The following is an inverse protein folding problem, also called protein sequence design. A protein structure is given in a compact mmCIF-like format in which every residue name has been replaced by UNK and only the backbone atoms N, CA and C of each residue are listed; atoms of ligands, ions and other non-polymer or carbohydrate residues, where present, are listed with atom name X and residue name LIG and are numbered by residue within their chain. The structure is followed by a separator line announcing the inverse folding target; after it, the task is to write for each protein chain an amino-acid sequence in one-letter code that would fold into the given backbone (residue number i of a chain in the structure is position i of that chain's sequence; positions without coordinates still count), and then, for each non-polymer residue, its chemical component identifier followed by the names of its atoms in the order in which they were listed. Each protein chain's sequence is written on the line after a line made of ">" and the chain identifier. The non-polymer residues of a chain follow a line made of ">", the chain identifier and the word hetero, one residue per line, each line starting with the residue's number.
data_IF_602709123322
#
_entry.id   IF_602709123322
#
_cell.length_a   1.000
_cell.length_b   1.000
_cell.length_c   1.000
_cell.angle_alpha   90.00
_cell.angle_beta   90.00
_cell.angle_gamma   90.00
#
_symmetry.space_group_name_H-M   'P 1'
#
loop_
_entity.id
_entity.type
_entity.pdbx_description
1 polymer ?
#
# COMPACT_ATOMS: atom_id res chain seq x y z
N UNK A 1 -22.18 -31.57 -22.55
CA UNK A 1 -21.30 -31.60 -22.92
C UNK A 1 -19.78 -31.08 -21.89
N UNK A 2 -19.18 -31.75 -21.15
CA UNK A 2 -18.32 -30.99 -20.07
C UNK A 2 -17.06 -30.95 -20.63
N UNK A 3 -16.27 -30.00 -21.57
CA UNK A 3 -15.07 -29.68 -21.39
C UNK A 3 -14.51 -28.84 -20.74
N UNK A 4 -13.41 -30.21 -19.91
CA UNK A 4 -12.33 -29.83 -19.18
C UNK A 4 -11.06 -28.90 -19.61
N UNK A 5 -10.75 -27.88 -19.83
CA UNK A 5 -9.31 -26.98 -20.39
C UNK A 5 -8.19 -27.33 -19.42
N UNK A 6 -7.53 -28.50 -19.69
CA UNK A 6 -6.21 -28.68 -18.78
C UNK A 6 -5.23 -27.81 -19.31
N UNK A 7 -5.03 -26.67 -19.05
CA UNK A 7 -3.70 -26.04 -19.49
C UNK A 7 -2.48 -26.39 -18.39
N UNK A 8 -1.68 -27.35 -18.88
CA UNK A 8 -0.71 -27.34 -18.66
C UNK A 8 0.62 -26.46 -19.57
N UNK A 9 1.06 -25.89 -18.35
CA UNK A 9 2.18 -24.83 -18.45
C UNK A 9 3.68 -25.55 -17.76
N UNK A 10 4.27 -26.20 -18.47
CA UNK A 10 5.57 -26.39 -17.82
C UNK A 10 6.65 -25.59 -17.16
N UNK A 11 6.97 -25.38 -15.91
CA UNK A 11 8.27 -24.71 -15.31
C UNK A 11 9.48 -25.72 -15.90
N UNK A 12 10.13 -25.29 -16.64
CA UNK A 12 11.79 -25.59 -16.95
C UNK A 12 12.48 -24.95 -15.85
N UNK A 13 12.43 -25.84 -15.05
CA UNK A 13 13.87 -25.70 -14.01
C UNK A 13 14.83 -25.93 -14.49
N UNK A 14 15.85 -24.50 -14.83
CA UNK A 14 17.09 -24.50 -15.03
C UNK A 14 18.07 -24.46 -13.63
N UNK A 15 18.56 -25.80 -13.18
CA UNK A 15 19.58 -25.91 -12.28
C UNK A 15 20.98 -25.44 -12.02
N UNK A 16 21.30 -24.66 -11.80
CA UNK A 16 22.79 -23.86 -11.62
C UNK A 16 23.45 -24.38 -10.74
N UNK A 17 23.56 -25.58 -10.83
CA UNK A 17 25.20 -26.23 -9.75
C UNK A 17 26.18 -25.67 -10.08
N UNK A 18 26.97 -25.34 -9.36
CA UNK A 18 28.19 -24.78 -8.94
C UNK A 18 28.87 -25.66 -7.55
N UNK A 19 29.65 -26.71 -7.79
CA UNK A 19 30.07 -26.88 -6.40
C UNK A 19 31.12 -26.22 -6.24
N UNK A 20 31.46 -26.70 -4.89
CA UNK A 20 32.50 -27.11 -3.84
C UNK A 20 33.27 -26.12 -3.30
N UNK A 21 33.65 -25.66 -2.20
CA UNK A 21 35.16 -26.08 -1.90
C UNK A 21 34.37 -25.94 0.46
N UNK A 22 34.73 -27.27 0.72
CA UNK A 22 34.93 -27.34 2.47
C UNK A 22 36.14 -26.50 2.40
N UNK A 23 36.60 -25.63 3.52
CA UNK A 23 37.87 -25.92 4.47
C UNK A 23 37.21 -25.59 5.73
N UNK A 24 37.03 -26.84 6.82
CA UNK A 24 37.17 -26.50 8.34
C UNK A 24 38.67 -25.99 8.78
N UNK A 25 38.87 -25.32 9.25
CA UNK A 25 39.55 -25.44 10.48
C UNK A 25 39.35 -25.31 11.88
N UNK A 26 39.47 -26.25 12.25
CA UNK A 26 39.01 -26.15 14.03
C UNK A 26 40.65 -26.63 14.63
N UNK A 27 40.68 -25.37 15.50
CA UNK A 27 42.02 -25.45 16.42
C UNK A 27 41.67 -23.67 17.29
N UNK A 28 42.39 -23.66 18.79
CA UNK A 28 42.48 -24.39 19.82
C UNK A 28 42.04 -23.79 21.15
N UNK A 29 41.83 -23.87 22.21
CA UNK A 29 41.87 -22.81 23.47
C UNK A 29 43.17 -23.06 24.34
N UNK A 30 43.71 -22.71 24.83
CA UNK A 30 44.10 -22.12 26.03
C UNK A 30 44.39 -21.07 26.93
N UNK A 31 43.95 -21.17 28.53
CA UNK A 31 43.34 -19.72 29.20
C UNK A 31 44.57 -19.12 30.02
N UNK A 32 44.15 -17.83 30.16
CA UNK A 32 44.31 -16.75 31.02
C UNK A 32 43.32 -16.27 32.35
N UNK A 33 43.12 -16.70 33.39
CA UNK A 33 42.53 -15.84 34.52
C UNK A 33 42.66 -14.52 34.56
N UNK A 34 42.19 -13.29 34.90
CA UNK A 34 41.91 -12.93 35.92
C UNK A 34 40.70 -11.91 35.98
N UNK A 35 40.61 -11.28 37.25
CA UNK A 35 39.41 -10.86 38.27
C UNK A 35 38.61 -9.46 37.42
N UNK A 36 37.57 -9.28 37.66
CA UNK A 36 36.79 -8.71 38.71
C UNK A 36 36.14 -7.19 37.70
N UNK A 37 34.63 -7.70 37.93
CA UNK A 37 33.36 -6.70 38.01
C UNK A 37 32.46 -7.25 37.30
N UNK A 38 31.05 -7.72 38.51
CA UNK A 38 30.17 -7.64 37.72
C UNK A 38 28.99 -6.47 37.68
N UNK A 39 28.95 -5.81 36.44
CA UNK A 39 27.83 -4.79 36.88
C UNK A 39 26.75 -5.63 35.91
N UNK A 40 26.07 -6.01 36.69
CA UNK A 40 24.78 -6.72 36.43
C UNK A 40 23.67 -5.38 35.64
N UNK A 41 23.87 -5.28 34.95
CA UNK A 41 22.67 -5.01 33.44
C UNK A 41 22.46 -5.29 32.54
N UNK A 42 21.63 -6.83 32.62
CA UNK A 42 20.80 -7.06 31.85
C UNK A 42 19.27 -6.72 32.05
N UNK A 43 19.48 -5.55 31.14
CA UNK A 43 17.91 -5.40 30.76
C UNK A 43 17.14 -6.52 30.04
N UNK A 44 16.93 -7.35 30.46
CA UNK A 44 15.77 -7.89 29.60
C UNK A 44 14.79 -7.28 29.21
N UNK A 45 14.81 -6.44 27.90
CA UNK A 45 13.83 -5.86 26.98
C UNK A 45 12.78 -7.13 26.57
N UNK A 46 11.68 -6.79 27.79
CA UNK A 46 10.52 -7.76 28.03
C UNK A 46 9.72 -6.96 26.53
N UNK A 47 9.68 -8.54 25.95
CA UNK A 47 8.51 -8.15 24.79
C UNK A 47 7.06 -8.04 25.04
N UNK A 48 6.95 -6.60 24.46
CA UNK A 48 5.21 -6.04 24.45
C UNK A 48 4.21 -5.95 25.56
N UNK A 49 4.31 -5.05 26.33
CA UNK A 49 3.18 -5.14 27.20
C UNK A 49 1.80 -4.78 26.21
N UNK A 50 1.49 -5.74 26.19
CA UNK A 50 0.21 -6.19 25.83
C UNK A 50 -0.66 -5.88 26.83
N UNK A 51 -1.47 -4.36 26.94
CA UNK A 51 -2.36 -4.11 27.71
C UNK A 51 -3.46 -4.44 27.30
N UNK A 52 -4.14 -5.51 27.85
CA UNK A 52 -5.77 -5.80 27.26
C UNK A 52 -6.64 -5.33 27.86
N UNK A 53 -7.29 -4.22 27.01
CA UNK A 53 -8.54 -3.39 27.25
C UNK A 53 -9.51 -4.23 26.82
N UNK A 54 -10.50 -4.77 27.59
CA UNK A 54 -11.92 -5.11 27.83
C UNK A 54 -12.52 -4.46 27.18
N UNK A 55 -13.27 -4.14 25.97
CA UNK A 55 -14.49 -3.30 25.64
C UNK A 55 -14.48 -2.54 24.53
N UNK A 56 -13.07 -2.75 23.47
CA UNK A 56 -13.49 -1.88 22.05
C UNK A 56 -12.80 -3.06 21.28
N UNK A 57 -14.14 -3.14 20.23
CA UNK A 57 -13.62 -4.19 18.80
C UNK A 57 -12.08 -3.40 17.95
N UNK A 58 -11.69 -2.49 18.64
CA UNK A 58 -10.09 -2.23 18.02
C UNK A 58 -8.86 -2.61 19.03
N UNK A 59 -8.18 -3.33 18.14
CA UNK A 59 -6.69 -4.01 18.37
C UNK A 59 -6.05 -2.64 19.08
N UNK A 60 -5.30 -2.79 20.47
CA UNK A 60 -4.56 -1.72 21.10
C UNK A 60 -3.21 -1.41 20.16
N UNK A 61 -3.42 -0.39 19.76
CA UNK A 61 -2.23 0.08 19.09
C UNK A 61 -2.16 1.23 19.08
N UNK A 62 -2.12 1.91 20.53
CA UNK A 62 -1.73 3.11 20.97
C UNK A 62 -0.38 2.12 21.53
N UNK A 63 0.81 3.35 21.60
CA UNK A 63 1.55 2.74 22.96
C UNK A 63 0.79 2.99 24.34
N UNK A 64 0.34 2.23 25.12
CA UNK A 64 -0.01 2.70 26.23
C UNK A 64 0.95 3.96 27.62
N UNK A 65 1.84 3.79 27.13
CA UNK A 65 2.54 4.93 27.83
C UNK A 65 3.23 6.23 27.07
N UNK A 66 2.04 6.27 25.92
CA UNK A 66 2.65 7.85 25.71
C UNK A 66 1.22 8.65 25.68
N UNK A 67 1.19 9.91 25.94
CA UNK A 67 0.61 11.15 26.35
C UNK A 67 -0.15 11.45 25.09
N UNK A 68 0.16 11.08 24.00
CA UNK A 68 0.09 11.72 22.88
C UNK A 68 -0.73 10.29 22.40
N UNK A 69 -1.56 10.50 21.23
CA UNK A 69 -2.36 9.04 20.31
C UNK A 69 -1.82 9.08 19.26
N UNK A 70 -0.44 7.57 19.31
CA UNK A 70 0.52 7.29 18.55
C UNK A 70 -0.37 6.22 17.89
N UNK A 71 -0.09 5.96 16.49
CA UNK A 71 -0.55 4.49 15.87
C UNK A 71 0.60 3.98 15.58
N UNK A 72 0.68 2.63 15.74
CA UNK A 72 1.65 1.64 15.57
C UNK A 72 0.88 0.91 14.96
N UNK A 73 1.07 0.83 13.37
CA UNK A 73 0.84 -0.60 12.17
C UNK A 73 1.95 -1.19 12.31
N UNK A 74 1.96 -2.57 12.13
CA UNK A 74 2.94 -3.64 11.98
C UNK A 74 3.56 -4.12 11.02
N UNK A 75 4.10 -4.59 10.25
CA UNK A 75 4.43 -5.11 8.97
C UNK A 75 3.37 -6.70 8.87
N UNK A 76 3.40 -7.20 9.95
CA UNK A 76 1.97 -8.46 9.29
C UNK A 76 0.30 -7.67 9.68
N UNK A 77 -0.04 -6.50 10.56
CA UNK A 77 -1.08 -6.09 9.76
C UNK A 77 -1.39 -5.30 8.47
N UNK A 78 -0.04 -4.78 7.83
CA UNK A 78 -0.05 -4.13 6.69
C UNK A 78 0.05 -5.72 5.79
N UNK A 79 0.62 -6.42 5.64
CA UNK A 79 0.43 -7.52 4.90
C UNK A 79 -0.48 -8.56 5.06
N UNK A 80 -1.41 -8.43 6.38
CA UNK A 80 -2.54 -9.36 6.57
C UNK A 80 -3.66 -8.63 5.94
N UNK A 81 -3.79 -7.64 5.51
CA UNK A 81 -4.81 -6.48 5.38
C UNK A 81 -4.90 -6.90 3.57
N UNK A 82 -4.19 -7.47 2.80
CA UNK A 82 -4.97 -7.88 1.18
C UNK A 82 -5.33 -7.16 0.39
N UNK A 83 -4.81 -5.73 0.84
CA UNK A 83 -4.72 -4.29 0.06
C UNK A 83 -3.68 -4.15 -0.70
N UNK A 84 -3.64 -3.64 -2.04
CA UNK A 84 -2.60 -3.34 -2.62
C UNK A 84 -1.76 -2.10 -2.83
N UNK A 85 -2.58 -1.08 -1.82
CA UNK A 85 -2.42 0.57 -1.93
C UNK A 85 -1.62 1.07 -0.47
N UNK A 86 -0.69 1.09 -0.21
CA UNK A 86 -0.64 1.67 1.11
C UNK A 86 -1.64 2.27 2.19
N UNK A 87 -1.84 3.83 0.87
CA UNK A 87 -2.76 4.70 1.58
C UNK A 87 -4.31 3.82 2.13
N UNK A 88 -5.01 2.71 1.23
CA UNK A 88 -5.95 1.62 1.38
C UNK A 88 -5.73 1.08 3.12
N UNK A 89 -4.68 0.43 2.96
CA UNK A 89 -4.75 -0.21 4.34
C UNK A 89 -4.36 1.21 5.34
N UNK A 90 -3.91 1.86 5.89
CA UNK A 90 -4.14 3.31 6.27
C UNK A 90 -5.18 3.77 6.26
N UNK A 91 -5.99 3.62 5.16
CA UNK A 91 -7.45 3.97 5.57
C UNK A 91 -8.56 3.13 6.02
N UNK A 92 -8.41 1.95 6.46
CA UNK A 92 -8.93 0.88 6.91
C UNK A 92 -8.39 0.99 8.74
N UNK A 93 -6.64 0.90 8.67
CA UNK A 93 -6.20 0.54 9.68
C UNK A 93 -6.81 1.93 10.66
N UNK A 94 -6.27 3.09 9.93
CA UNK A 94 -6.31 4.38 11.20
C UNK A 94 -7.55 4.89 10.83
N UNK A 95 -8.33 5.28 12.01
CA UNK A 95 -10.03 5.92 12.11
C UNK A 95 -9.56 7.13 11.35
N UNK A 96 -8.84 8.18 12.14
CA UNK A 96 -8.15 9.46 11.54
C UNK A 96 -8.22 9.82 10.22
N UNK A 97 -7.73 8.65 9.45
CA UNK A 97 -7.12 8.50 7.70
C UNK A 97 -8.58 8.59 6.92
N UNK A 98 -7.91 9.11 5.78
CA UNK A 98 -9.22 9.34 5.20
C UNK A 98 -8.74 9.43 3.71
N UNK A 99 -9.17 8.27 2.52
CA UNK A 99 -8.36 8.20 1.27
C UNK A 99 -9.42 8.47 0.38
N UNK A 100 -9.79 9.39 0.10
CA UNK A 100 -10.96 9.39 -1.10
C UNK A 100 -10.54 8.77 -2.08
N UNK A 101 -10.84 8.15 -3.41
CA UNK A 101 -10.71 7.51 -4.57
C UNK A 101 -11.69 8.61 -5.73
N UNK A 102 -11.04 9.82 -6.21
CA UNK A 102 -11.84 10.05 -6.63
C UNK A 102 -11.04 9.64 -8.28
N UNK A 103 -12.05 10.25 -9.19
CA UNK A 103 -12.18 9.77 -10.47
C UNK A 103 -12.33 10.77 -11.59
N UNK A 104 -11.28 11.04 -12.52
CA UNK A 104 -12.21 11.71 -13.77
C UNK A 104 -11.55 13.09 -12.72
N UNK A 105 -10.96 13.55 -12.28
CA UNK A 105 -10.52 14.49 -11.52
C UNK A 105 -8.94 14.36 -12.10
N UNK A 106 -8.15 14.61 -13.14
CA UNK A 106 -6.86 14.90 -14.02
C UNK A 106 -6.20 14.10 -13.00
N UNK A 107 -4.43 14.46 -12.85
CA UNK A 107 -3.37 13.91 -12.36
C UNK A 107 -3.90 13.67 -10.58
N UNK A 108 -5.15 13.85 -9.90
CA UNK A 108 -5.03 13.41 -9.07
C UNK A 108 -5.96 12.19 -8.66
N UNK A 109 -6.24 11.56 -9.81
CA UNK A 109 -6.60 10.07 -10.35
C UNK A 109 -5.28 9.32 -10.14
N UNK A 110 -4.49 9.88 -10.09
CA UNK A 110 -2.66 9.30 -10.38
C UNK A 110 -1.54 9.21 -8.79
N UNK A 111 -1.69 10.81 -8.08
CA UNK A 111 -1.58 11.04 -7.31
C UNK A 111 -3.05 11.70 -6.05
N UNK A 112 -3.44 10.47 -5.40
CA UNK A 112 -4.38 10.75 -4.68
C UNK A 112 -4.56 11.07 -3.34
N UNK A 113 -4.78 12.57 -2.94
CA UNK A 113 -4.40 13.33 -1.87
C UNK A 113 -5.20 12.27 -0.23
N UNK A 114 -4.31 12.04 0.49
CA UNK A 114 -4.87 11.03 1.88
C UNK A 114 -4.85 12.68 2.55
N UNK A 115 -6.15 12.20 3.27
CA UNK A 115 -5.99 13.39 4.47
C UNK A 115 -5.67 13.00 6.08
N UNK A 116 -5.15 13.31 7.14
CA UNK A 116 -5.84 13.15 8.51
C UNK A 116 -6.58 14.17 8.97
N UNK A 117 -7.73 13.65 9.74
CA UNK A 117 -8.43 14.35 10.85
C UNK A 117 -9.47 15.14 10.06
N UNK A 118 -9.46 15.32 8.50
CA UNK A 118 -10.26 16.09 7.87
C UNK A 118 -9.98 17.20 7.36
N UNK A 119 -7.89 17.18 7.75
CA UNK A 119 -7.44 18.79 6.61
C UNK A 119 -6.62 18.19 5.88
N UNK A 120 -6.06 19.30 5.08
CA UNK A 120 -5.47 19.22 3.95
C UNK A 120 -3.83 18.22 3.93
N UNK A 121 -3.38 17.78 2.68
CA UNK A 121 -2.71 16.51 2.43
C UNK A 121 -1.57 17.38 2.61
N UNK A 122 -1.21 18.59 2.49
CA UNK A 122 0.23 19.38 2.81
C UNK A 122 0.29 19.71 4.33
N UNK A 123 -1.04 19.57 5.22
CA UNK A 123 -1.14 19.70 6.57
C UNK A 123 -0.54 18.67 7.59
N UNK A 124 -0.20 16.99 6.51
CA UNK A 124 -0.03 16.08 7.20
C UNK A 124 1.88 15.70 6.78
N UNK A 125 2.14 16.12 7.63
CA UNK A 125 3.88 15.93 7.71
C UNK A 125 4.32 13.92 7.29
N UNK A 126 5.02 13.66 6.15
CA UNK A 126 5.52 12.45 5.86
C UNK A 126 6.96 12.25 6.41
N UNK A 127 6.88 11.44 6.95
CA UNK A 127 8.44 11.04 7.04
C UNK A 127 9.13 9.63 6.69
N UNK A 128 9.81 9.09 5.84
CA UNK A 128 10.36 8.08 5.46
C UNK A 128 12.09 7.93 6.63
N UNK A 129 11.96 6.57 7.47
CA UNK A 129 13.13 6.25 8.24
C UNK A 129 13.70 7.75 9.06
N UNK A 130 12.54 8.72 9.71
CA UNK A 130 12.14 9.95 9.97
C UNK A 130 13.03 10.80 9.44
N UNK A 131 13.24 10.83 7.77
CA UNK A 131 13.54 12.18 7.10
C UNK A 131 12.07 12.61 6.49
N UNK A 132 11.78 13.90 6.14
CA UNK A 132 11.26 14.06 5.30
C UNK A 132 10.82 14.04 4.00
N UNK A 133 9.77 13.47 3.79
CA UNK A 133 9.74 13.09 2.41
C UNK A 133 9.03 13.98 1.44
N UNK A 134 9.61 14.17 0.28
CA UNK A 134 9.26 15.25 -0.78
C UNK A 134 7.47 15.17 -1.27
N UNK A 135 7.18 15.91 -1.24
CA UNK A 135 5.63 16.19 -1.99
C UNK A 135 5.99 16.17 -3.54
N UNK A 136 4.73 15.74 -3.94
CA UNK A 136 4.47 15.69 -5.02
C UNK A 136 4.33 17.02 -6.32
N UNK A 137 4.48 17.15 -7.82
CA UNK A 137 4.45 18.34 -8.01
C UNK A 137 3.31 18.81 -8.88
N UNK A 138 2.67 17.98 -8.65
CA UNK A 138 0.65 18.16 -8.52
C UNK A 138 0.01 18.61 -7.48
N UNK A 139 -0.32 19.87 -8.09
CA UNK A 139 -1.18 20.91 -7.11
C UNK A 139 -2.34 20.62 -7.31
N UNK A 140 -3.20 20.19 -6.44
CA UNK A 140 -4.53 19.56 -6.62
C UNK A 140 -5.56 21.08 -6.65
N UNK A 141 -5.72 21.62 -8.15
CA UNK A 141 -6.74 22.63 -8.73
C UNK A 141 -8.09 22.12 -8.59
N UNK A 142 -8.53 20.75 -8.92
CA UNK A 142 -9.61 20.23 -9.42
C UNK A 142 -10.51 20.05 -7.85
N UNK A 143 -11.79 19.33 -7.95
CA UNK A 143 -12.43 18.85 -7.68
C UNK A 143 -11.94 18.27 -6.02
N UNK A 144 -11.00 17.40 -6.14
CA UNK A 144 -10.51 16.48 -5.11
C UNK A 144 -10.00 16.91 -3.15
N UNK A 145 -10.12 16.45 -2.15
CA UNK A 145 -9.65 16.81 -1.26
C UNK A 145 -8.47 17.72 -1.12
N UNK A 146 -8.38 18.45 -0.57
CA UNK A 146 -6.98 19.42 -0.66
C UNK A 146 -6.57 20.45 -1.63
N UNK A 147 -7.87 21.21 -1.94
CA UNK A 147 -7.36 22.05 -3.11
C UNK A 147 -6.62 23.39 -2.67
N UNK A 148 -5.83 23.44 -3.62
CA UNK A 148 -4.82 24.53 -3.47
C UNK A 148 -3.36 23.59 -2.52
N UNK A 149 -3.21 22.66 -2.44
CA UNK A 149 -2.30 21.47 -1.48
C UNK A 149 -1.55 20.54 -2.55
N UNK A 150 -0.56 20.46 -2.60
CA UNK A 150 0.08 19.36 -2.48
C UNK A 150 0.77 18.23 -1.51
N UNK A 151 0.23 17.16 -2.31
CA UNK A 151 0.07 15.57 -1.48
C UNK A 151 1.25 15.10 -1.41
N UNK A 152 1.96 14.27 -0.40
CA UNK A 152 2.79 13.15 -0.49
C UNK A 152 2.27 12.00 -1.23
N UNK A 153 2.79 11.24 -2.19
CA UNK A 153 2.44 9.51 -2.61
C UNK A 153 2.76 8.91 -1.98
N UNK A 154 2.00 8.12 -0.92
CA UNK A 154 2.58 6.89 -0.26
C UNK A 154 2.48 5.42 -0.62
N UNK A 155 2.07 5.92 -1.78
CA UNK A 155 1.43 4.36 -2.65
C UNK A 155 2.79 4.05 -3.47
N UNK A 156 3.96 4.97 -3.94
CA UNK A 156 5.19 4.64 -3.92
C UNK A 156 6.12 3.98 -3.09
N UNK A 157 5.80 3.67 -1.91
CA UNK A 157 6.05 2.49 -1.16
C UNK A 157 5.52 1.58 -1.09
N UNK A 158 5.86 0.24 -1.54
CA UNK A 158 4.79 -0.88 -1.03
C UNK A 158 5.00 -1.21 0.27
N UNK A 159 3.77 -1.98 0.44
CA UNK A 159 3.74 -2.45 1.78
C UNK A 159 4.44 -3.29 2.04
N UNK A 160 5.44 -4.62 1.12
CA UNK A 160 5.71 -5.25 1.69
C UNK A 160 7.79 -4.35 1.83
N UNK A 161 7.67 -3.20 1.63
CA UNK A 161 9.41 -2.30 1.90
C UNK A 161 8.97 -2.28 3.29
N UNK A 162 7.89 -1.56 4.08
CA UNK A 162 7.83 -1.07 5.16
C UNK A 162 7.55 -2.19 6.38
N UNK A 163 8.55 -1.71 7.62
CA UNK A 163 8.20 -2.13 8.53
C UNK A 163 7.48 -2.22 9.86
N UNK A 164 7.12 -0.83 9.92
CA UNK A 164 5.87 -0.19 10.46
C UNK A 164 5.70 1.07 9.75
N UNK A 165 4.42 1.45 9.78
CA UNK A 165 4.40 2.75 10.24
C UNK A 165 3.52 2.99 11.68
N UNK A 166 3.99 4.30 11.93
CA UNK A 166 3.92 5.36 13.19
C UNK A 166 3.28 6.35 12.74
N UNK A 167 1.50 6.56 13.17
CA UNK A 167 0.61 7.64 12.71
C UNK A 167 0.52 8.19 14.12
N UNK A 168 1.03 9.60 14.25
CA UNK A 168 0.73 10.51 15.66
C UNK A 168 -0.53 11.00 14.99
N UNK A 169 -1.70 11.07 16.02
CA UNK A 169 -3.10 11.87 14.86
C UNK A 169 -3.44 13.01 15.74
N UNK A 170 -2.05 13.33 16.48
CA UNK A 170 -1.68 15.08 17.40
C UNK A 170 -1.19 15.80 16.30
N UNK A 171 -1.43 17.34 16.31
CA UNK A 171 -0.25 18.67 16.01
C UNK A 171 0.88 18.20 16.70
N UNK A 172 1.91 18.39 15.53
CA UNK A 172 3.48 18.34 16.24
C UNK A 172 4.56 19.37 15.53
N UNK A 173 3.48 20.44 15.57
CA UNK A 173 4.16 21.34 14.87
C UNK A 173 5.61 21.88 15.10
N UNK A 174 5.29 21.97 16.80
CA UNK A 174 6.74 22.90 17.22
C UNK A 174 7.79 21.86 17.41
N UNK A 175 7.82 20.37 17.04
CA UNK A 175 8.82 19.63 17.11
C UNK A 175 9.26 18.87 15.80
N UNK A 176 8.33 19.19 15.05
CA UNK A 176 8.71 18.85 13.44
C UNK A 176 8.70 19.57 12.46
N UNK A 177 7.69 20.93 13.01
CA UNK A 177 7.66 22.03 12.01
C UNK A 177 5.93 22.15 11.40
N UNK A 178 5.74 23.33 10.50
CA UNK A 178 4.20 23.96 10.12
C UNK A 178 3.33 23.00 9.25
N UNK A 179 4.28 21.68 9.04
CA UNK A 179 3.49 20.91 7.97
C UNK A 179 3.02 19.51 8.69
N UNK A 180 3.32 20.05 10.02
CA UNK A 180 2.78 18.73 11.30
C UNK A 180 1.61 19.47 11.99
N UNK A 181 0.61 19.99 11.20
CA UNK A 181 -0.51 20.44 12.11
C UNK A 181 -1.68 19.15 12.36
N UNK A 182 -1.64 18.36 11.22
CA UNK A 182 -3.14 17.57 11.04
C UNK A 182 -2.54 16.28 12.19
N UNK A 183 -0.82 16.48 11.61
CA UNK A 183 0.37 15.12 12.48
C UNK A 183 1.19 14.90 11.85
N UNK A 184 1.96 13.30 12.10
CA UNK A 184 2.79 12.81 11.25
C UNK A 184 2.77 11.52 11.11
N UNK A 185 3.33 11.10 10.08
CA UNK A 185 3.22 9.65 9.83
C UNK A 185 4.57 9.44 9.03
N UNK A 186 5.26 8.73 9.94
CA UNK A 186 6.73 7.76 10.27
C UNK A 186 6.33 6.57 9.50
N UNK A 187 6.99 6.12 8.12
CA UNK A 187 7.57 4.83 7.55
C UNK A 187 8.70 4.44 7.76
N UNK A 188 8.76 3.59 8.72
CA UNK A 188 10.04 2.71 9.06
C UNK A 188 10.04 1.62 7.78
N UNK A 189 11.20 1.93 7.13
CA UNK A 189 11.26 0.72 5.52
C UNK A 189 12.18 0.04 6.54
N UNK A 190 12.12 -1.48 6.03
CA UNK A 190 12.91 -2.99 6.56
C UNK A 190 14.22 -2.85 6.15
N UNK A 191 15.26 -2.89 6.81
CA UNK A 191 16.35 -2.86 6.81
C UNK A 191 16.95 -4.43 6.39
N UNK A 192 17.03 -4.59 5.77
CA UNK A 192 18.11 -5.80 5.10
C UNK A 192 19.76 -5.79 4.37
N UNK A 193 20.44 -5.86 5.36
CA UNK A 193 21.88 -6.82 5.05
C UNK A 193 22.15 -7.71 4.26
N UNK A 194 21.51 -8.84 4.40
CA UNK A 194 21.39 -9.93 3.77
C UNK A 194 19.84 -10.51 3.17
N UNK A 195 19.29 -11.28 2.34
CA UNK A 195 18.69 -11.93 1.64
C UNK A 195 17.30 -10.96 1.38
N UNK A 196 16.25 -11.31 0.67
CA UNK A 196 15.00 -10.38 -0.28
C UNK A 196 13.89 -11.25 0.08
N UNK A 197 12.82 -10.45 -0.44
CA UNK A 197 11.46 -10.64 -0.60
C UNK A 197 11.00 -10.62 -1.81
N UNK A 198 9.88 -11.72 -2.27
CA UNK A 198 8.97 -11.25 -3.58
C UNK A 198 7.76 -11.83 -3.29
N UNK A 199 7.10 -10.87 -4.02
CA UNK A 199 5.37 -11.32 -3.58
C UNK A 199 4.42 -11.69 -5.31
N UNK A 200 4.11 -12.51 -5.70
CA UNK A 200 2.99 -12.52 -6.65
C UNK A 200 1.49 -12.37 -6.29
N UNK A 201 0.85 -11.95 -6.84
CA UNK A 201 0.05 -11.72 -6.70
C UNK A 201 -1.39 -11.81 -7.92
N UNK A 202 -2.42 -12.31 -8.58
CA UNK A 202 -3.16 -12.36 -9.17
C UNK A 202 -4.62 -11.86 -8.74
N UNK A 203 -5.28 -11.27 -9.76
CA UNK A 203 -6.54 -10.75 -10.17
C UNK A 203 -7.24 -10.34 -10.97
N UNK A 204 -8.53 -10.70 -11.01
CA UNK A 204 -9.07 -10.41 -12.64
C UNK A 204 -10.58 -8.90 -11.60
N UNK A 205 -10.48 -7.79 -12.68
CA UNK A 205 -11.42 -7.00 -12.79
C UNK A 205 -12.64 -7.97 -13.51
N UNK A 206 -13.64 -8.22 -13.03
CA UNK A 206 -14.67 -8.42 -13.50
C UNK A 206 -15.82 -7.54 -13.08
N UNK A 207 -16.00 -6.86 -14.49
CA UNK A 207 -16.78 -5.51 -14.82
C UNK A 207 -18.28 -5.92 -15.25
N UNK A 208 -18.56 -7.59 -15.44
CA UNK A 208 -19.95 -7.79 -16.41
C UNK A 208 -20.10 -8.37 -15.54
N UNK A 209 -21.64 -8.30 -15.18
CA UNK A 209 -22.89 -8.68 -13.84
C UNK A 209 -23.45 -10.07 -15.26
N UNK A 210 -23.42 -11.00 -14.11
CA UNK A 210 -23.83 -12.54 -15.37
C UNK A 210 -25.24 -11.96 -15.66
N UNK A 211 -26.05 -11.87 -16.84
CA UNK A 211 -26.96 -11.81 -17.20
C UNK A 211 -27.30 -10.30 -18.03
N UNK A 212 -26.71 -9.20 -17.51
CA UNK A 212 -26.60 -8.21 -18.03
C UNK A 212 -25.94 -8.03 -19.40
N UNK A 213 -26.13 -7.90 -20.46
CA UNK A 213 -25.33 -8.11 -21.91
C UNK A 213 -24.76 -6.57 -22.02
N UNK A 214 -25.23 -5.26 -21.28
CA UNK A 214 -25.00 -3.96 -21.54
C UNK A 214 -25.11 -3.31 -20.14
N UNK A 215 -23.96 -2.84 -19.66
CA UNK A 215 -23.62 -1.39 -18.74
C UNK A 215 -23.17 -0.28 -19.63
N UNK A 216 -24.29 -0.23 -20.43
CA UNK A 216 -24.29 1.31 -21.46
C UNK A 216 -25.54 1.95 -20.93
N UNK A 217 -25.36 2.84 -20.45
CA UNK A 217 -26.16 3.83 -20.06
C UNK A 217 -26.42 5.05 -21.35
N UNK A 218 -25.99 4.72 -22.06
CA UNK A 218 -25.85 5.88 -23.59
C UNK A 218 -27.43 4.71 -24.43
N UNK A 219 -28.49 5.11 -24.14
CA UNK A 219 -29.17 5.03 -24.88
C UNK A 219 -28.92 6.05 -26.30
N UNK A 220 -28.27 5.86 -27.35
CA UNK A 220 -28.02 6.98 -28.49
C UNK A 220 -29.56 7.31 -29.05
N UNK A 221 -30.17 7.66 -27.93
CA UNK A 221 -31.31 9.12 -28.36
C UNK A 221 -31.09 9.69 -29.54
N UNK A 222 -30.86 8.71 -30.74
CA UNK A 222 -31.27 10.11 -32.00
C UNK A 222 -32.57 10.41 -32.11
N UNK A 223 -32.59 11.84 -32.10
CA UNK A 223 -33.87 12.65 -32.15
C UNK A 223 -33.97 12.35 -33.42
N UNK A 224 -35.41 12.23 -33.72
CA UNK A 224 -36.04 11.56 -34.73
C UNK A 224 -35.56 12.37 -36.53
N UNK A 225 -35.15 13.32 -36.05
CA UNK A 225 -34.68 14.40 -37.57
C UNK A 225 -33.16 14.41 -37.66
N UNK A 226 -32.49 13.79 -37.39
CA UNK A 226 -30.93 13.45 -37.87
C UNK A 226 -31.16 12.16 -38.88
N UNK A 227 -32.15 11.37 -38.79
CA UNK A 227 -31.92 10.68 -39.59
C UNK A 227 -32.17 10.81 -41.32
N UNK A 228 -32.48 11.71 -41.67
CA UNK A 228 -32.30 12.19 -43.00
C UNK A 228 -31.20 12.92 -43.79
N UNK A 229 -29.72 12.39 -43.06
CA UNK A 229 -28.30 13.21 -43.62
C UNK A 229 -27.66 11.66 -44.00
N UNK A 230 -27.67 11.07 -45.11
CA UNK A 230 -26.64 10.24 -45.62
C UNK A 230 -25.29 10.94 -45.43
N UNK A 231 -24.68 10.91 -44.55
CA UNK A 231 -23.30 10.98 -44.15
C UNK A 231 -22.66 9.70 -45.33
N UNK A 232 -22.18 9.77 -46.19
CA UNK A 232 -21.23 8.29 -46.88
C UNK A 232 -20.03 8.76 -46.03
N UNK A 233 -19.40 7.80 -45.61
CA UNK A 233 -17.89 7.27 -45.67
C UNK A 233 -17.17 8.26 -44.46
N UNK A 234 -16.97 7.15 -42.84
CA UNK A 234 -15.63 6.00 -43.41
C UNK A 234 -15.68 5.19 -42.02
N UNK A 235 -15.66 4.20 -42.31
CA UNK A 235 -15.24 3.12 -40.77
C UNK A 235 -14.69 1.87 -41.53
N UNK A 236 -13.23 1.86 -40.98
CA UNK A 236 -12.79 0.82 -41.33
C UNK A 236 -13.32 -0.69 -40.69
N UNK A 237 -13.72 -1.73 -41.00
CA UNK A 237 -14.43 -2.98 -40.81
C UNK A 237 -13.40 -3.48 -39.73
N UNK A 238 -12.92 -3.59 -38.78
CA UNK A 238 -12.21 -4.54 -38.10
C UNK A 238 -13.68 -5.59 -37.60
N UNK A 239 -13.85 -6.22 -38.40
CA UNK A 239 -14.61 -7.72 -37.89
C UNK A 239 -13.79 -8.57 -37.27
N UNK A 240 -14.47 -8.98 -36.20
CA UNK A 240 -13.87 -10.20 -35.75
C UNK A 240 -15.13 -10.95 -35.61
N UNK A 241 -15.35 -12.16 -36.46
CA UNK A 241 -16.46 -12.44 -36.63
C UNK A 241 -16.72 -13.55 -35.20
N UNK A 242 -18.03 -13.59 -34.17
CA UNK A 242 -17.78 -14.78 -33.52
C UNK A 242 -18.07 -16.56 -34.29
N UNK A 243 -17.07 -17.08 -34.78
CA UNK A 243 -17.45 -18.28 -35.00
C UNK A 243 -19.13 -19.08 -33.83
N UNK A 244 -19.90 -19.05 -34.44
CA UNK A 244 -21.09 -19.85 -34.02
C UNK A 244 -21.08 -21.63 -34.59
N UNK A 245 -20.52 -22.12 -33.76
CA UNK A 245 -20.79 -23.85 -34.19
C UNK A 245 -21.34 -24.31 -33.08
N UNK A 246 -22.24 -24.66 -33.94
CA UNK A 246 -23.83 -25.61 -32.72
C UNK A 246 -23.47 -26.90 -33.46
N UNK A 247 -23.02 -27.97 -33.05
CA UNK A 247 -23.77 -29.26 -32.84
C UNK A 247 -22.74 -30.14 -31.68
#
# INVERSE_FOLDING_TARGET
>A
MRRKIISALSVTASAFAFAATASAQTTATPPTTDQAAPVDEAAEESPQNTVVVTGTRAANRTVADSAVPIDVISSDALTNSGLGETNKILNNLVPSFNFPQPSITDGTDVIRPASLRGLAPDQTLVLVNGKRRHVSALLNINGSVGRGSAAVDLNTIPALAIERIEVLRDGASSQYGSDAIAGVINIQLKRANHGGRASVSYGKYVSTLDGVPNVTGLTEARPPWFARFNWMLITPAIASEPYCDEA
#
